data_IF_737842111779
#
_entry.id   IF_737842111779
#
_cell.length_a   1.000
_cell.length_b   1.000
_cell.length_c   1.000
_cell.angle_alpha   90.00
_cell.angle_beta   90.00
_cell.angle_gamma   90.00
#
_symmetry.space_group_name_H-M   'P 1'
#
loop_
_entity.id
_entity.type
_entity.pdbx_description
1 polymer ?
#
# COMPACT_ATOMS: atom_id res chain seq x y z
N UNK A 1 35.85 -25.24 -45.15
CA UNK A 1 35.74 -23.83 -44.76
C UNK A 1 34.15 -23.74 -44.48
N UNK A 2 34.51 -23.70 -42.78
CA UNK A 2 33.51 -23.21 -41.27
C UNK A 2 32.54 -23.11 -41.45
N UNK A 3 31.02 -23.21 -41.21
CA UNK A 3 30.05 -22.41 -40.50
C UNK A 3 29.40 -20.94 -40.70
N UNK A 4 28.52 -20.66 -41.06
CA UNK A 4 27.35 -20.99 -40.71
C UNK A 4 26.20 -20.33 -40.31
N UNK A 5 24.98 -20.44 -40.35
CA UNK A 5 23.35 -19.38 -39.90
C UNK A 5 23.82 -18.04 -39.80
N UNK A 6 22.22 -17.66 -40.26
CA UNK A 6 22.11 -15.80 -40.61
C UNK A 6 21.66 -15.23 -39.20
N UNK A 7 21.70 -14.04 -39.33
CA UNK A 7 21.97 -12.55 -38.57
C UNK A 7 20.49 -12.46 -39.16
N UNK A 8 18.90 -13.19 -38.36
CA UNK A 8 17.70 -12.46 -38.21
C UNK A 8 17.08 -12.48 -37.39
N UNK A 9 17.29 -11.22 -36.68
CA UNK A 9 16.51 -11.18 -35.10
C UNK A 9 15.90 -10.00 -34.87
N UNK A 10 15.36 -8.99 -35.42
CA UNK A 10 14.20 -7.80 -34.86
C UNK A 10 14.88 -7.28 -33.32
N UNK A 11 14.96 -6.34 -33.63
CA UNK A 11 14.86 -5.31 -31.99
C UNK A 11 14.05 -5.07 -31.81
N UNK A 12 13.47 -6.67 -30.67
CA UNK A 12 12.56 -5.94 -30.14
C UNK A 12 12.11 -5.62 -28.55
N UNK A 13 11.76 -4.21 -28.54
CA UNK A 13 11.24 -3.58 -27.54
C UNK A 13 11.86 -3.49 -26.15
N UNK A 14 11.79 -1.97 -25.86
CA UNK A 14 12.08 -1.89 -24.41
C UNK A 14 11.02 -2.00 -24.09
N UNK A 15 11.13 -3.10 -23.32
CA UNK A 15 9.97 -3.57 -22.40
C UNK A 15 10.27 -2.94 -21.38
N UNK A 16 9.49 -3.05 -20.14
CA UNK A 16 9.38 -2.39 -18.19
C UNK A 16 10.20 -3.45 -17.45
N UNK A 17 11.42 -4.17 -17.96
CA UNK A 17 11.99 -5.64 -17.29
C UNK A 17 12.26 -5.00 -16.17
N UNK A 18 12.78 -3.71 -15.83
CA UNK A 18 13.47 -2.79 -14.58
C UNK A 18 12.83 -3.65 -13.12
N UNK A 19 11.73 -3.39 -13.31
CA UNK A 19 10.58 -3.22 -11.99
C UNK A 19 10.87 -4.93 -11.15
N UNK A 20 10.77 -5.71 -11.70
CA UNK A 20 10.42 -6.86 -11.80
C UNK A 20 11.66 -7.73 -10.73
N UNK A 21 12.93 -7.57 -10.84
CA UNK A 21 13.83 -7.66 -10.60
C UNK A 21 14.27 -7.20 -9.02
N UNK A 22 13.83 -6.33 -8.90
CA UNK A 22 13.80 -5.77 -7.56
C UNK A 22 12.95 -6.28 -6.61
N UNK A 23 12.06 -6.43 -6.77
CA UNK A 23 11.17 -7.04 -6.04
C UNK A 23 11.29 -8.67 -5.67
N UNK A 24 11.50 -9.80 -6.89
CA UNK A 24 12.60 -10.72 -6.61
C UNK A 24 13.63 -10.94 -5.21
N UNK A 25 14.19 -9.81 -5.94
CA UNK A 25 15.51 -9.87 -4.60
C UNK A 25 14.90 -9.68 -3.29
N UNK A 26 13.94 -8.58 -3.07
CA UNK A 26 13.04 -8.55 -1.82
C UNK A 26 12.66 -9.50 -0.92
N UNK A 27 11.97 -10.93 -2.09
CA UNK A 27 11.87 -11.95 -1.69
C UNK A 27 12.33 -13.42 -1.38
N UNK A 28 13.50 -13.33 -1.82
CA UNK A 28 14.74 -13.96 -1.96
C UNK A 28 14.98 -13.95 -1.10
N UNK A 29 15.06 -15.85 0.28
CA UNK A 29 15.62 -15.48 1.52
C UNK A 29 17.36 -15.70 1.55
N UNK A 30 17.77 -16.25 0.46
CA UNK A 30 19.31 -16.29 -0.09
C UNK A 30 19.88 -14.78 -0.40
N UNK A 31 19.24 -13.55 -0.54
CA UNK A 31 19.26 -12.39 -1.17
C UNK A 31 19.80 -11.58 0.40
N UNK A 32 21.02 -10.97 0.01
CA UNK A 32 21.83 -9.73 1.39
C UNK A 32 20.06 -8.70 1.42
N UNK A 33 19.85 -8.54 0.69
CA UNK A 33 18.77 -7.18 0.76
C UNK A 33 17.38 -7.65 1.27
N UNK A 34 16.67 -8.92 1.57
CA UNK A 34 15.79 -9.47 1.62
C UNK A 34 16.40 -9.58 3.52
N UNK A 35 17.51 -10.24 3.69
CA UNK A 35 18.08 -10.46 5.15
C UNK A 35 18.06 -8.82 6.06
N UNK A 36 18.59 -7.90 5.23
CA UNK A 36 18.66 -6.82 5.70
C UNK A 36 17.32 -6.07 5.83
N UNK A 37 16.15 -5.83 5.49
CA UNK A 37 15.09 -6.09 4.93
C UNK A 37 13.94 -6.37 6.32
N UNK A 38 14.22 -8.04 6.67
CA UNK A 38 13.56 -8.37 7.83
C UNK A 38 14.29 -7.78 9.42
N UNK A 39 15.96 -7.69 9.37
CA UNK A 39 16.08 -7.07 10.51
C UNK A 39 15.93 -5.82 10.62
N UNK A 40 15.77 -4.75 9.67
CA UNK A 40 15.43 -3.54 10.05
C UNK A 40 14.00 -3.40 10.17
N UNK A 41 13.00 -4.19 9.98
CA UNK A 41 11.60 -4.62 9.88
C UNK A 41 11.86 -5.35 11.76
N UNK A 42 12.26 -6.05 12.14
CA UNK A 42 12.71 -6.65 13.37
C UNK A 42 12.96 -5.52 14.41
N UNK A 43 14.02 -4.96 14.09
CA UNK A 43 14.43 -4.16 14.85
C UNK A 43 13.70 -2.86 15.05
N UNK A 44 12.57 -2.36 13.90
CA UNK A 44 11.72 -1.27 14.33
C UNK A 44 9.89 -1.96 15.35
N UNK A 45 10.15 -3.46 15.35
CA UNK A 45 9.13 -4.00 15.26
C UNK A 45 9.33 -4.60 17.05
N UNK A 46 10.74 -4.55 17.62
CA UNK A 46 11.44 -4.84 18.51
C UNK A 46 11.67 -3.56 20.16
N UNK A 47 10.64 -3.60 21.17
CA UNK A 47 10.41 -2.61 21.81
C UNK A 47 11.30 -2.15 23.03
N UNK A 48 12.57 -3.11 22.42
CA UNK A 48 13.78 -3.19 23.30
C UNK A 48 14.87 -2.72 22.87
N UNK A 49 14.48 -2.07 21.27
CA UNK A 49 15.21 -2.06 20.43
C UNK A 49 15.47 -0.12 20.40
N UNK A 50 16.48 0.95 20.31
CA UNK A 50 16.20 1.74 20.18
C UNK A 50 15.59 2.21 18.52
N UNK A 51 16.14 1.91 17.59
CA UNK A 51 15.51 2.14 16.55
C UNK A 51 13.75 2.08 16.65
N UNK A 52 13.47 0.97 17.45
CA UNK A 52 11.87 1.16 17.33
C UNK A 52 11.32 2.10 17.85
N UNK A 53 12.07 2.99 18.69
CA UNK A 53 11.46 4.15 19.76
C UNK A 53 11.65 5.60 18.40
N UNK A 54 12.94 5.67 17.61
CA UNK A 54 13.37 6.73 16.82
C UNK A 54 12.26 6.51 15.51
N UNK A 55 11.95 5.11 15.04
CA UNK A 55 10.41 4.50 14.05
C UNK A 55 9.32 5.65 14.40
N UNK A 56 8.84 5.58 16.03
CA UNK A 56 7.74 6.11 16.49
C UNK A 56 7.82 7.03 16.62
N UNK A 57 8.72 7.97 17.40
CA UNK A 57 9.26 9.34 17.56
C UNK A 57 8.99 10.03 16.00
N UNK A 58 9.22 9.84 15.00
CA UNK A 58 8.47 10.20 13.26
C UNK A 58 7.47 10.47 12.95
N UNK A 59 6.28 10.26 14.15
CA UNK A 59 4.88 9.92 13.83
C UNK A 59 4.72 11.27 14.39
N UNK A 60 5.39 11.89 15.48
CA UNK A 60 5.26 12.90 16.18
C UNK A 60 4.90 14.41 15.31
N UNK A 61 4.75 14.36 14.05
CA UNK A 61 4.94 15.42 13.04
C UNK A 61 2.78 15.51 12.90
N UNK A 62 2.58 16.17 14.03
CA UNK A 62 1.37 17.28 13.45
C UNK A 62 0.70 17.92 12.06
N UNK A 63 1.78 17.32 11.11
CA UNK A 63 1.74 18.03 9.66
C UNK A 63 0.66 17.60 8.70
N UNK A 64 -0.46 17.34 9.53
CA UNK A 64 -1.28 16.68 8.00
C UNK A 64 -3.25 16.61 8.86
N UNK A 65 -3.41 17.05 10.27
CA UNK A 65 -4.49 16.97 10.50
C UNK A 65 -5.11 19.06 10.19
N UNK A 66 -4.09 19.69 9.74
CA UNK A 66 -4.44 20.95 9.33
C UNK A 66 -4.68 20.73 7.23
N UNK A 67 -4.50 19.62 7.24
CA UNK A 67 -4.11 19.44 5.82
C UNK A 67 -5.73 18.78 5.29
N UNK A 68 -6.19 19.99 4.32
CA UNK A 68 -7.64 19.93 3.50
C UNK A 68 -7.27 18.72 3.11
N UNK A 69 -8.55 17.21 2.99
CA UNK A 69 -8.36 16.51 2.21
C UNK A 69 -8.42 16.99 0.45
N UNK A 70 -7.44 16.26 -0.11
CA UNK A 70 -7.44 16.34 -1.27
C UNK A 70 -8.58 14.99 -2.02
N UNK A 71 -9.18 15.52 -2.82
CA UNK A 71 -10.61 15.01 -3.75
C UNK A 71 -9.60 13.21 -3.60
N UNK A 72 -8.13 13.04 -4.75
CA UNK A 72 -8.11 11.76 -4.68
C UNK A 72 -7.63 10.87 -3.78
N UNK A 73 -7.77 11.65 -2.64
CA UNK A 73 -7.11 10.95 -1.36
C UNK A 73 -8.88 10.53 -0.56
N UNK A 74 -9.62 11.00 -0.97
CA UNK A 74 -11.17 11.50 -0.54
C UNK A 74 -11.31 9.91 -1.22
N UNK A 75 -11.60 10.04 -2.51
CA UNK A 75 -12.02 8.69 -3.74
C UNK A 75 -11.47 7.65 -3.23
N UNK A 76 -10.26 7.31 -2.66
CA UNK A 76 -9.20 6.61 -2.21
C UNK A 76 -10.04 5.43 -0.94
N UNK A 77 -10.21 6.50 -0.22
CA UNK A 77 -11.10 6.09 1.42
C UNK A 77 -12.78 5.86 0.79
N UNK A 78 -13.15 6.09 0.20
CA UNK A 78 -14.68 5.81 -0.55
C UNK A 78 -14.45 4.15 -1.18
N UNK A 79 -13.60 4.27 -1.93
CA UNK A 79 -13.06 2.99 -2.80
C UNK A 79 -12.77 1.97 -1.92
N UNK A 80 -12.10 1.67 -0.64
CA UNK A 80 -11.76 0.98 0.29
C UNK A 80 -12.96 0.80 1.01
N UNK A 81 -13.85 2.01 1.29
CA UNK A 81 -14.95 1.64 2.35
C UNK A 81 -16.35 0.78 1.83
N UNK A 82 -16.31 1.01 0.72
CA UNK A 82 -17.12 0.51 -0.41
C UNK A 82 -16.59 -0.84 -0.71
N UNK A 83 -15.71 -1.23 -1.03
CA UNK A 83 -14.77 -2.62 -1.28
C UNK A 83 -15.04 -3.64 0.04
N UNK A 84 -14.67 -2.91 1.37
CA UNK A 84 -14.36 -3.73 2.45
C UNK A 84 -15.52 -4.04 3.51
N UNK A 85 -17.08 -3.41 2.76
CA UNK A 85 -18.41 -3.43 3.44
C UNK A 85 -18.34 -2.58 4.47
N UNK A 86 -17.14 -2.01 5.03
CA UNK A 86 -17.11 -1.66 7.04
C UNK A 86 -17.49 -0.09 6.95
N UNK A 87 -18.89 0.30 5.99
CA UNK A 87 -19.64 1.33 5.88
C UNK A 87 -21.14 0.61 5.80
N UNK A 88 -21.44 -0.42 5.81
CA UNK A 88 -22.83 -1.11 5.65
C UNK A 88 -23.57 -0.54 7.15
N UNK A 89 -23.03 -0.84 8.22
CA UNK A 89 -23.56 -0.49 9.63
C UNK A 89 -23.89 0.92 9.59
N UNK A 90 -23.28 1.76 8.99
CA UNK A 90 -23.30 3.17 8.54
C UNK A 90 -24.42 3.49 7.87
N UNK A 91 -24.21 2.87 6.93
CA UNK A 91 -25.24 2.91 6.27
C UNK A 91 -26.86 3.11 6.31
N UNK A 92 -26.96 1.73 7.30
CA UNK A 92 -28.07 0.85 7.71
C UNK A 92 -28.53 1.77 9.23
N UNK A 93 -27.65 2.00 9.95
CA UNK A 93 -28.07 3.31 10.80
C UNK A 93 -28.62 4.75 10.39
N UNK A 94 -28.12 5.00 9.31
CA UNK A 94 -28.39 5.96 9.02
C UNK A 94 -29.57 6.13 8.47
N UNK A 95 -30.06 5.16 7.79
CA UNK A 95 -31.52 5.10 7.09
C UNK A 95 -32.29 4.30 7.78
N UNK A 96 -32.37 3.69 8.86
CA UNK A 96 -33.30 3.47 10.03
C UNK A 96 -33.26 4.46 10.89
N UNK A 97 -32.63 5.53 10.59
CA UNK A 97 -32.56 6.75 11.91
C UNK A 97 -33.77 8.04 10.81
N UNK A 98 -33.38 7.78 9.54
CA UNK A 98 -34.37 8.49 8.49
C UNK A 98 -35.81 7.71 8.59
N UNK A 99 -35.78 7.10 8.31
CA UNK A 99 -37.33 6.22 8.68
C UNK A 99 -37.93 6.58 9.84
N UNK A 100 -37.43 6.24 10.98
CA UNK A 100 -38.13 6.91 12.39
C UNK A 100 -38.50 7.99 12.35
N UNK A 101 -37.31 8.91 11.73
CA UNK A 101 -37.90 10.40 12.04
C UNK A 101 -39.01 10.71 10.98
N UNK A 102 -39.60 9.67 9.93
CA UNK A 102 -40.71 10.01 9.25
C UNK A 102 -41.88 9.39 9.62
N UNK A 103 -41.70 8.22 10.67
CA UNK A 103 -42.65 7.82 11.44
C UNK A 103 -43.23 8.52 12.58
N UNK A 104 -42.33 9.43 13.18
CA UNK A 104 -42.69 10.47 14.27
C UNK A 104 -43.09 11.88 13.56
N UNK A 105 -43.21 12.32 12.54
CA UNK A 105 -43.69 13.61 11.74
C UNK A 105 -44.90 13.08 11.29
N UNK A 106 -45.79 11.88 11.51
CA UNK A 106 -47.06 11.23 10.34
C UNK A 106 -48.19 11.75 11.30
#
# INVERSE_FOLDING_TARGET
MSKGSGKGGVSRGKGNSRRHSQRSNSMNPNNRAHKSGNDNRSNQMNPNNPAHDSSRQSSGSSGRWSQRMDAKSASRIQAHADKTDTNQDFKARAQSAAEKNEDENS
#
